data_IF_968384709392
#
_entry.id   IF_968384709392
#
_cell.length_a   1.000
_cell.length_b   1.000
_cell.length_c   1.000
_cell.angle_alpha   90.00
_cell.angle_beta   90.00
_cell.angle_gamma   90.00
#
_symmetry.space_group_name_H-M   'P 1'
#
loop_
_entity.id
_entity.type
_entity.pdbx_description
1 polymer ?
#
# COMPACT_ATOMS: atom_id res chain seq x y z
N UNK A 1 -10.16 24.33 -15.96
CA UNK A 1 -11.30 24.18 -15.27
C UNK A 1 -10.41 24.66 -14.03
N UNK A 2 -11.48 25.35 -12.61
CA UNK A 2 -10.63 25.78 -11.65
C UNK A 2 -11.29 24.78 -10.51
N UNK A 3 -10.30 24.42 -9.44
CA UNK A 3 -10.75 23.57 -8.31
C UNK A 3 -11.55 25.03 -7.57
N UNK A 4 -12.92 24.46 -7.25
CA UNK A 4 -13.83 25.13 -6.44
C UNK A 4 -14.17 24.84 -5.07
N UNK A 5 -13.70 23.34 -4.59
CA UNK A 5 -13.57 22.98 -3.29
C UNK A 5 -12.46 21.49 -3.32
N UNK A 6 -11.96 21.97 -2.37
CA UNK A 6 -11.38 20.76 -1.78
C UNK A 6 -11.79 20.42 -0.17
N UNK A 7 -12.52 19.21 0.03
CA UNK A 7 -13.16 18.68 1.06
C UNK A 7 -12.33 17.33 1.43
N UNK A 8 -12.15 17.55 2.79
CA UNK A 8 -11.82 16.18 3.29
C UNK A 8 -13.43 15.07 3.20
N UNK A 9 -13.34 13.94 3.38
CA UNK A 9 -14.93 13.07 3.19
C UNK A 9 -14.51 11.89 3.95
N UNK A 10 -15.82 11.46 4.89
CA UNK A 10 -15.57 9.96 4.75
C UNK A 10 -17.01 9.40 3.89
N UNK A 11 -16.49 7.81 3.00
CA UNK A 11 -17.59 6.93 2.25
C UNK A 11 -18.04 6.32 3.30
N UNK A 12 -19.51 5.85 2.62
CA UNK A 12 -19.93 5.33 3.33
C UNK A 12 -20.65 4.34 2.30
N UNK A 13 -20.16 3.56 1.76
CA UNK A 13 -20.68 2.47 0.70
C UNK A 13 -21.82 1.49 1.48
N UNK A 14 -23.15 1.57 0.76
CA UNK A 14 -24.10 0.83 1.62
C UNK A 14 -23.62 -0.64 1.50
N UNK A 15 -24.35 -1.66 2.34
CA UNK A 15 -24.17 -2.82 3.33
C UNK A 15 -22.13 -3.22 3.15
N UNK A 16 -21.35 -2.16 3.71
CA UNK A 16 -20.41 -3.00 4.17
C UNK A 16 -19.89 -2.72 5.14
N UNK A 17 -20.76 -2.50 6.22
CA UNK A 17 -21.30 -2.28 7.65
C UNK A 17 -20.75 -1.17 8.39
N UNK A 18 -21.31 -1.17 9.25
CA UNK A 18 -20.85 0.10 10.05
C UNK A 18 -19.23 0.23 10.31
N UNK A 19 -19.06 1.40 10.28
CA UNK A 19 -17.58 1.81 10.27
C UNK A 19 -17.20 1.44 11.71
N UNK A 20 -16.43 0.28 11.77
CA UNK A 20 -15.69 -0.43 13.01
C UNK A 20 -15.45 0.62 14.20
N UNK A 21 -16.25 0.98 15.30
CA UNK A 21 -15.39 1.52 16.45
C UNK A 21 -13.94 1.18 17.29
N UNK A 22 -13.53 0.13 16.81
CA UNK A 22 -12.48 -0.45 17.28
C UNK A 22 -11.11 -0.87 16.75
N UNK A 23 -10.80 -0.30 15.50
CA UNK A 23 -10.05 -0.74 14.75
C UNK A 23 -9.05 0.54 14.20
N UNK A 24 -7.67 0.80 14.67
CA UNK A 24 -7.22 1.79 14.04
C UNK A 24 -6.97 1.83 12.42
N UNK A 25 -6.56 3.20 11.80
CA UNK A 25 -6.39 3.77 10.96
C UNK A 25 -6.11 2.69 9.24
N UNK A 26 -6.79 1.67 8.86
CA UNK A 26 -6.31 1.05 8.02
C UNK A 26 -7.28 1.79 6.62
N UNK A 27 -6.83 2.00 5.72
CA UNK A 27 -7.62 2.47 4.39
C UNK A 27 -8.58 1.54 4.23
N UNK A 28 -9.70 2.19 3.19
CA UNK A 28 -10.45 1.73 2.81
C UNK A 28 -10.08 0.12 1.89
N UNK A 29 -8.65 0.48 1.67
CA UNK A 29 -8.07 -0.37 0.69
C UNK A 29 -7.37 -1.28 1.29
N UNK A 30 -7.10 -1.55 2.50
CA UNK A 30 -6.71 -2.55 3.53
C UNK A 30 -7.80 -3.71 3.57
N UNK A 31 -6.98 -4.61 3.64
CA UNK A 31 -8.67 -5.39 3.63
C UNK A 31 -8.48 -6.50 4.89
N UNK A 32 -8.09 -5.61 6.09
CA UNK A 32 -7.87 -5.82 7.43
C UNK A 32 -9.16 -5.45 8.07
N UNK A 33 -10.07 -3.99 7.51
CA UNK A 33 -10.84 -3.98 7.69
C UNK A 33 -12.07 -4.60 7.89
N UNK A 34 -11.98 -4.93 6.08
CA UNK A 34 -12.96 -5.88 5.59
C UNK A 34 -13.13 -7.28 6.03
N UNK A 35 -12.35 -7.85 6.60
CA UNK A 35 -12.34 -8.94 7.57
C UNK A 35 -13.02 -8.76 8.91
N UNK A 36 -13.24 -7.92 9.15
CA UNK A 36 -13.51 -7.96 10.69
C UNK A 36 -14.82 -8.41 11.35
N UNK A 37 -15.92 -8.86 9.77
CA UNK A 37 -16.61 -9.01 9.72
C UNK A 37 -16.80 -9.92 8.35
N UNK A 38 -16.26 -10.47 7.49
CA UNK A 38 -16.45 -10.93 6.64
C UNK A 38 -17.91 -12.23 6.68
N UNK A 39 -17.71 -13.04 8.01
CA UNK A 39 -19.35 -13.95 8.10
C UNK A 39 -20.59 -13.65 7.98
N UNK A 40 -20.50 -11.96 8.10
CA UNK A 40 -21.60 -11.47 8.40
C UNK A 40 -21.99 -10.81 6.69
N UNK A 41 -21.33 -10.77 5.96
CA UNK A 41 -21.89 -10.14 4.23
C UNK A 41 -21.16 -10.92 3.38
N UNK A 42 -20.26 -11.90 3.80
CA UNK A 42 -20.21 -13.31 2.68
C UNK A 42 -21.29 -14.16 2.54
N UNK A 43 -21.41 -14.68 1.00
CA UNK A 43 -21.67 -15.78 0.42
C UNK A 43 -21.59 -16.71 1.71
N UNK A 44 -20.20 -17.37 1.39
CA UNK A 44 -19.41 -18.23 1.91
C UNK A 44 -18.76 -18.23 3.31
N UNK A 45 -19.42 -19.30 4.03
CA UNK A 45 -18.53 -18.96 5.34
C UNK A 45 -17.07 -19.43 5.46
N UNK A 46 -16.56 -18.50 6.56
CA UNK A 46 -15.00 -19.72 6.54
C UNK A 46 -15.02 -20.55 6.97
N UNK A 47 -13.66 -21.17 6.34
CA UNK A 47 -13.24 -22.77 6.75
C UNK A 47 -12.43 -22.69 7.89
N UNK A 48 -12.04 -21.72 8.48
CA UNK A 48 -10.92 -21.54 9.35
C UNK A 48 -10.88 -19.36 9.44
N UNK A 49 -10.53 -19.14 10.84
CA UNK A 49 -10.22 -17.88 11.02
C UNK A 49 -8.86 -17.75 10.16
N UNK A 50 -8.45 -16.43 9.80
CA UNK A 50 -7.70 -15.57 8.94
C UNK A 50 -6.43 -15.58 9.72
N UNK A 51 -5.23 -15.41 9.08
CA UNK A 51 -3.60 -15.41 10.22
C UNK A 51 -4.06 -13.91 10.73
N UNK A 52 -4.54 -12.88 10.26
CA UNK A 52 -4.46 -11.67 10.41
C UNK A 52 -5.18 -11.45 11.75
N UNK A 53 -6.53 -12.80 12.37
CA UNK A 53 -6.56 -12.46 13.91
C UNK A 53 -5.65 -13.16 15.33
N UNK A 54 -4.38 -13.57 14.88
CA UNK A 54 -4.36 -14.45 15.86
C UNK A 54 -2.47 -14.33 15.47
N UNK A 55 -2.14 -13.91 14.26
CA UNK A 55 -0.58 -14.59 14.15
C UNK A 55 0.13 -12.92 14.87
N UNK A 56 1.03 -13.32 15.22
CA UNK A 56 2.29 -12.24 15.91
C UNK A 56 2.93 -12.01 14.48
N UNK A 57 3.15 -10.88 14.70
CA UNK A 57 3.88 -10.25 13.62
C UNK A 57 5.30 -9.24 14.07
N UNK A 58 6.22 -9.51 13.62
CA UNK A 58 7.55 -8.68 13.93
C UNK A 58 6.96 -7.30 13.32
N UNK A 59 7.31 -6.12 14.17
CA UNK A 59 6.87 -4.64 14.05
C UNK A 59 7.81 -3.96 15.02
N UNK A 60 8.06 -2.63 14.73
CA UNK A 60 8.97 -1.49 15.25
C UNK A 60 8.98 -1.84 17.20
N UNK A 61 7.85 -2.43 17.48
CA UNK A 61 7.15 -2.22 18.72
C UNK A 61 7.49 -3.38 19.29
N UNK A 62 8.18 -4.34 18.72
CA UNK A 62 8.28 -5.84 19.13
C UNK A 62 8.86 -6.22 20.16
N UNK A 63 9.61 -4.90 20.49
CA UNK A 63 10.92 -4.92 21.89
C UNK A 63 10.44 -4.67 23.05
N UNK A 64 8.58 -4.58 22.97
CA UNK A 64 7.97 -4.48 23.87
C UNK A 64 6.91 -5.34 24.03
N UNK A 65 7.40 -6.78 24.47
CA UNK A 65 6.43 -8.25 24.30
C UNK A 65 4.83 -8.01 24.65
N UNK A 66 4.11 -7.20 25.72
CA UNK A 66 3.02 -6.72 25.75
C UNK A 66 2.01 -6.21 24.08
N UNK A 67 2.91 -5.44 23.48
CA UNK A 67 2.31 -5.37 22.10
C UNK A 67 2.60 -5.56 21.62
N UNK A 68 3.51 -6.75 21.30
CA UNK A 68 3.76 -7.45 19.77
C UNK A 68 2.55 -8.51 19.66
N UNK A 69 1.97 -9.06 20.45
CA UNK A 69 0.80 -9.81 20.16
C UNK A 69 -0.70 -8.79 19.18
N UNK A 70 -0.67 -7.98 19.45
CA UNK A 70 -1.85 -6.93 19.15
C UNK A 70 -1.37 -6.14 18.22
N UNK A 71 -0.55 -5.66 16.82
CA UNK A 71 -0.32 -5.28 16.27
C UNK A 71 -0.96 -4.06 16.09
N UNK A 72 -2.67 -3.91 16.10
CA UNK A 72 -3.31 -2.99 15.75
C UNK A 72 -3.28 -2.04 17.21
N UNK A 73 -3.39 -2.81 18.21
CA UNK A 73 -3.34 -2.04 19.98
C UNK A 73 -2.56 -0.37 19.64
N UNK A 74 -1.03 -0.56 19.38
CA UNK A 74 -0.51 1.03 19.63
C UNK A 74 -1.02 1.90 18.08
N UNK A 75 -1.66 1.86 17.25
CA UNK A 75 -2.18 2.42 15.97
C UNK A 75 -3.06 3.07 16.39
N UNK A 76 -3.38 4.25 16.27
CA UNK A 76 -4.65 5.43 16.39
C UNK A 76 -5.71 5.08 16.22
N UNK A 77 -6.89 4.18 16.92
CA UNK A 77 -8.22 3.47 16.47
C UNK A 77 -9.02 4.66 15.96
N UNK A 78 -9.20 5.74 16.33
CA UNK A 78 -9.86 7.04 16.48
C UNK A 78 -9.72 7.53 15.17
N UNK A 79 -8.62 7.41 14.55
CA UNK A 79 -8.09 8.12 13.66
C UNK A 79 -8.80 7.84 12.25
N UNK A 80 -9.16 6.50 11.64
CA UNK A 80 -9.96 6.02 10.89
C UNK A 80 -9.63 6.61 9.00
N UNK A 81 -10.30 6.45 8.47
CA UNK A 81 -9.42 6.43 7.29
C UNK A 81 -10.15 7.82 6.68
N UNK A 82 -9.50 8.10 5.11
CA UNK A 82 -10.01 9.81 4.67
C UNK A 82 -10.04 9.50 3.51
N UNK A 83 -10.50 10.34 2.70
CA UNK A 83 -11.05 10.77 1.53
C UNK A 83 -11.09 12.19 1.16
N UNK A 84 -10.21 12.75 0.20
CA UNK A 84 -10.59 14.01 -0.35
C UNK A 84 -11.42 13.74 -1.58
N UNK A 85 -12.33 15.04 -1.55
CA UNK A 85 -13.46 15.44 -2.60
C UNK A 85 -12.50 16.71 -3.18
N UNK A 86 -12.12 16.69 -4.57
CA UNK A 86 -11.89 17.96 -5.19
C UNK A 86 -13.43 17.93 -6.22
N UNK A 87 -13.63 19.11 -5.92
CA UNK A 87 -15.02 19.47 -6.72
C UNK A 87 -14.54 20.96 -8.20
N UNK A 88 -14.78 20.66 -8.78
CA UNK A 88 -14.63 22.11 -9.87
C UNK A 88 -15.48 22.72 -10.05
N UNK A 89 -15.61 23.94 -11.14
CA UNK A 89 -16.88 24.96 -11.04
C UNK A 89 -17.94 24.70 -11.65
N UNK A 90 -17.41 23.72 -12.15
CA UNK A 90 -18.90 22.93 -13.19
C UNK A 90 -19.79 22.05 -12.47
N UNK A 91 -19.42 21.67 -11.46
CA UNK A 91 -19.54 20.94 -10.80
C UNK A 91 -19.33 19.27 -10.58
N UNK A 92 -18.22 19.02 -11.70
CA UNK A 92 -17.36 18.09 -11.89
C UNK A 92 -16.18 17.36 -10.17
N UNK A 93 -16.14 16.41 -9.81
CA UNK A 93 -15.69 15.81 -9.44
C UNK A 93 -14.70 14.64 -8.78
N UNK A 94 -13.95 14.96 -8.31
CA UNK A 94 -12.77 13.36 -7.88
C UNK A 94 -12.63 13.21 -6.88
N UNK A 95 -12.12 11.93 -6.33
CA UNK A 95 -11.83 11.23 -5.49
C UNK A 95 -10.32 10.40 -4.60
N UNK A 96 -9.73 10.66 -4.16
CA UNK A 96 -8.77 10.00 -3.73
C UNK A 96 -8.49 9.89 -1.84
N UNK A 97 -8.38 8.90 -1.52
CA UNK A 97 -7.75 8.52 -0.04
C UNK A 97 -6.73 8.25 0.37
N UNK A 98 -6.63 8.32 1.36
CA UNK A 98 -5.36 8.05 2.49
C UNK A 98 -5.60 7.54 4.15
N UNK A 99 -4.75 7.15 4.65
CA UNK A 99 -4.98 6.60 6.01
C UNK A 99 -4.81 7.73 7.33
N UNK A 100 -5.04 7.56 8.30
CA UNK A 100 -4.56 8.73 8.96
C UNK A 100 -5.71 9.73 9.21
N UNK A 101 -6.88 9.15 9.18
CA UNK A 101 -7.70 10.24 8.86
C UNK A 101 -7.73 11.50 9.61
N UNK A 102 -8.08 11.91 11.01
CA UNK A 102 -8.14 12.71 11.31
C UNK A 102 -7.06 13.79 11.27
N UNK A 103 -5.75 13.92 11.52
CA UNK A 103 -4.64 14.80 11.30
C UNK A 103 -4.56 15.03 9.95
N UNK A 104 -4.65 14.09 9.12
CA UNK A 104 -4.89 13.93 7.31
C UNK A 104 -5.68 15.17 6.83
N UNK A 105 -6.50 14.58 7.46
CA UNK A 105 -8.19 16.10 7.17
C UNK A 105 -7.90 17.07 7.55
N UNK A 106 -7.36 17.58 8.43
CA UNK A 106 -6.65 18.83 9.01
C UNK A 106 -5.99 19.62 8.22
N UNK A 107 -5.11 18.44 7.51
CA UNK A 107 -3.72 19.08 6.73
C UNK A 107 -4.26 19.33 5.52
N UNK A 108 -5.63 18.65 5.01
CA UNK A 108 -6.22 19.03 3.38
C UNK A 108 -7.00 20.24 3.88
N UNK A 109 -7.86 20.39 4.91
CA UNK A 109 -8.83 21.12 4.78
C UNK A 109 -8.08 22.66 5.85
N UNK A 110 -7.70 22.92 6.35
CA UNK A 110 -6.80 23.71 7.55
C UNK A 110 -5.80 24.63 6.63
N UNK A 111 -4.88 23.52 5.59
CA UNK A 111 -3.90 24.36 4.91
C UNK A 111 -3.95 23.94 3.91
N UNK A 112 -4.50 22.81 3.08
CA UNK A 112 -3.96 22.89 1.39
C UNK A 112 -4.47 23.06 0.67
N UNK A 113 -6.39 23.05 1.22
CA UNK A 113 -7.39 23.32 0.10
C UNK A 113 -7.53 25.30 0.21
N UNK A 114 -7.60 25.63 1.03
CA UNK A 114 -7.38 27.45 1.32
C UNK A 114 -6.54 27.77 0.41
N UNK A 115 -5.14 26.89 0.08
CA UNK A 115 -3.68 27.59 -1.41
C UNK A 115 -4.28 27.02 -2.33
N UNK A 116 -5.04 25.89 -2.69
CA UNK A 116 -5.12 25.07 -3.85
C UNK A 116 -6.57 25.65 -4.77
N UNK A 117 -7.80 26.27 -3.88
CA UNK A 117 -8.80 26.86 -4.10
C UNK A 117 -8.64 27.95 -5.48
N UNK A 118 -9.03 27.20 -6.91
CA UNK A 118 -9.25 28.55 -8.32
C UNK A 118 -8.00 28.08 -8.86
N UNK A 119 -6.92 27.09 -8.10
CA UNK A 119 -5.73 26.48 -9.15
C UNK A 119 -6.12 25.76 -10.65
N UNK A 120 -5.84 26.02 -11.60
CA UNK A 120 -6.14 24.98 -12.59
C UNK A 120 -6.05 23.34 -12.57
N UNK A 121 -7.21 22.54 -12.28
CA UNK A 121 -7.01 21.29 -12.10
C UNK A 121 -6.24 20.33 -13.31
N UNK A 122 -5.84 21.33 -14.34
CA UNK A 122 -4.74 20.32 -15.24
C UNK A 122 -3.22 21.15 -15.02
N UNK A 123 -3.47 21.59 -14.28
CA UNK A 123 -2.03 22.39 -13.77
C UNK A 123 -1.09 21.10 -12.92
N UNK A 124 -1.56 20.35 -12.66
CA UNK A 124 -1.18 18.26 -11.87
C UNK A 124 0.30 18.71 -11.08
N UNK A 125 1.05 18.64 -12.17
CA UNK A 125 2.82 19.32 -11.86
C UNK A 125 2.66 20.26 -10.68
N UNK A 126 2.37 21.46 -11.64
CA UNK A 126 2.41 22.97 -10.73
C UNK A 126 1.82 22.81 -8.88
N UNK A 127 0.33 21.70 -9.10
CA UNK A 127 -0.50 21.97 -7.40
C UNK A 127 0.87 20.83 -6.71
N UNK A 128 1.32 19.83 -7.73
CA UNK A 128 1.89 18.78 -6.52
C UNK A 128 3.33 19.18 -6.27
N UNK A 129 3.63 20.46 -6.93
CA UNK A 129 4.65 20.91 -6.37
C UNK A 129 4.50 21.95 -5.40
N UNK A 130 3.65 22.65 -5.42
CA UNK A 130 3.03 23.61 -4.43
C UNK A 130 2.76 23.25 -3.02
N UNK A 131 1.48 21.71 -3.21
CA UNK A 131 1.86 21.31 -1.71
C UNK A 131 3.02 20.93 -1.58
N UNK A 132 3.75 20.35 -1.87
CA UNK A 132 5.09 19.70 -1.26
C UNK A 132 5.93 21.40 -0.41
N UNK A 133 5.79 22.23 -1.24
CA UNK A 133 6.48 23.38 -1.09
C UNK A 133 5.64 24.11 0.85
N UNK A 134 3.98 23.95 0.14
CA UNK A 134 3.34 24.35 1.24
C UNK A 134 3.93 23.53 2.62
N UNK A 135 3.72 22.31 2.75
CA UNK A 135 4.35 21.55 3.69
C UNK A 135 5.72 21.58 4.10
N UNK A 136 6.60 22.11 3.76
CA UNK A 136 8.04 22.58 4.20
C UNK A 136 8.34 23.25 5.55
N UNK A 137 7.59 23.94 5.89
CA UNK A 137 7.99 24.46 7.51
C UNK A 137 7.59 23.42 8.67
N UNK A 138 6.59 22.56 8.49
CA UNK A 138 6.29 21.43 9.38
C UNK A 138 6.42 20.21 8.91
N UNK A 139 6.98 20.12 7.88
CA UNK A 139 7.84 18.63 7.26
C UNK A 139 6.60 18.32 6.67
N UNK A 140 7.17 17.81 4.83
CA UNK A 140 6.40 17.43 4.02
C UNK A 140 7.16 15.48 3.94
N UNK A 141 7.06 15.11 5.06
CA UNK A 141 7.06 13.51 5.43
C UNK A 141 5.60 13.34 6.47
N UNK A 142 5.53 11.62 6.18
CA UNK A 142 4.39 11.55 7.20
C UNK A 142 3.23 11.93 7.16
N UNK A 143 2.50 12.27 7.99
CA UNK A 143 1.09 12.88 8.15
C UNK A 143 0.76 13.65 6.97
N UNK A 144 1.84 15.12 6.80
CA UNK A 144 1.58 15.57 5.38
C UNK A 144 1.73 15.04 4.31
N UNK A 145 2.35 13.87 4.06
CA UNK A 145 2.47 13.27 2.58
C UNK A 145 1.03 12.25 2.43
N UNK A 146 0.78 11.74 3.46
CA UNK A 146 -0.78 11.22 3.54
C UNK A 146 -1.84 12.23 2.66
N UNK A 147 -1.64 13.16 3.56
CA UNK A 147 -3.00 14.69 2.92
C UNK A 147 -2.38 14.89 1.36
N UNK A 148 -0.96 15.04 0.65
CA UNK A 148 -0.89 15.21 -0.55
C UNK A 148 -1.14 14.01 -1.29
N UNK A 149 -1.09 13.16 -0.79
CA UNK A 149 -1.64 12.02 -1.47
C UNK A 149 -2.49 12.06 -2.17
N UNK A 150 -3.70 12.24 -1.11
CA UNK A 150 -5.34 12.22 -1.15
C UNK A 150 -5.55 13.21 -2.00
N UNK A 151 -5.04 14.32 -1.84
CA UNK A 151 -5.19 15.62 -2.69
C UNK A 151 -5.07 14.92 -4.10
N UNK A 152 -3.88 14.75 -4.25
CA UNK A 152 -3.08 14.16 -6.03
C UNK A 152 -4.15 13.25 -6.49
N UNK A 153 -4.40 11.97 -5.61
CA UNK A 153 -4.78 11.22 -6.36
C UNK A 153 -6.66 11.55 -7.26
N UNK A 154 -7.09 12.50 -5.92
CA UNK A 154 -8.80 13.38 -6.26
C UNK A 154 -8.26 14.13 -7.43
N UNK A 155 -7.42 14.66 -7.47
CA UNK A 155 -6.71 15.58 -9.16
C UNK A 155 -7.01 14.49 -10.26
N UNK A 156 -5.98 13.43 -10.02
CA UNK A 156 -6.08 12.81 -11.05
C UNK A 156 -7.15 12.15 -11.30
N UNK A 157 -8.19 11.90 -10.12
CA UNK A 157 -9.74 11.11 -10.84
C UNK A 157 -10.15 11.89 -11.70
N UNK A 158 -10.48 13.25 -10.86
CA UNK A 158 -11.13 14.17 -11.88
C UNK A 158 -11.02 14.82 -13.57
N UNK A 159 -9.81 14.81 -13.46
CA UNK A 159 -8.95 14.67 -13.99
C UNK A 159 -9.43 13.69 -15.63
N UNK A 160 -9.30 12.26 -14.61
CA UNK A 160 -9.66 11.05 -15.71
C UNK A 160 -11.05 11.25 -16.20
N UNK A 161 -11.89 11.51 -15.20
CA UNK A 161 -13.50 11.89 -15.35
C UNK A 161 -13.78 13.12 -16.70
N UNK A 162 -13.27 14.15 -16.48
CA UNK A 162 -13.60 15.33 -17.09
C UNK A 162 -12.96 14.76 -18.63
N UNK A 163 -11.89 14.31 -19.21
CA UNK A 163 -11.47 13.86 -20.32
C UNK A 163 -12.12 12.54 -20.77
N UNK A 164 -12.67 11.98 -19.98
CA UNK A 164 -13.61 10.82 -20.30
C UNK A 164 -11.91 9.59 -20.52
N UNK A 165 -11.49 9.53 -19.84
CA UNK A 165 -10.16 8.69 -20.01
C UNK A 165 -9.78 8.05 -18.42
N UNK A 166 -9.59 6.09 -18.69
CA UNK A 166 -9.04 5.96 -17.76
C UNK A 166 -7.63 6.44 -16.91
N UNK A 167 -7.09 6.48 -15.84
CA UNK A 167 -6.07 7.30 -15.42
C UNK A 167 -4.92 6.38 -15.99
N UNK A 168 -4.72 5.29 -16.32
CA UNK A 168 -3.56 4.58 -16.70
C UNK A 168 -3.62 5.29 -18.17
N UNK A 169 -4.52 5.51 -19.32
CA UNK A 169 -4.32 5.96 -20.46
C UNK A 169 -3.25 7.32 -20.59
N UNK A 170 -3.73 8.39 -19.58
CA UNK A 170 -3.31 9.61 -18.60
C UNK A 170 -2.22 9.39 -18.54
N UNK A 171 -1.32 8.20 -18.14
CA UNK A 171 -0.23 7.91 -18.04
C UNK A 171 0.43 7.03 -18.96
N UNK A 172 -0.15 7.04 -19.75
CA UNK A 172 0.86 6.94 -21.74
C UNK A 172 0.17 5.29 -21.95
N UNK A 173 -0.50 4.78 -21.20
CA UNK A 173 -1.67 3.81 -21.61
C UNK A 173 -0.94 2.44 -21.25
N UNK A 174 -1.43 1.13 -21.08
CA UNK A 174 -1.32 -0.30 -20.51
C UNK A 174 -0.15 -1.10 -21.19
N UNK A 175 1.23 -0.71 -20.21
CA UNK A 175 2.15 -1.81 -20.96
C UNK A 175 2.13 -3.41 -20.88
N UNK A 176 0.88 -4.07 -20.12
CA UNK A 176 0.59 -5.31 -20.16
C UNK A 176 -0.70 -5.62 -19.86
N UNK A 177 -1.19 -7.09 -20.64
CA UNK A 177 -2.65 -7.21 -20.72
C UNK A 177 -3.80 -7.27 -18.90
N UNK A 178 -2.56 -7.83 -18.09
CA UNK A 178 -3.38 -8.22 -17.10
C UNK A 178 -1.88 -7.37 -15.65
N UNK A 179 -2.28 -7.51 -14.68
CA UNK A 179 -0.99 -7.08 -13.53
C UNK A 179 -0.98 -8.66 -12.97
N UNK A 180 -0.21 -9.07 -12.92
CA UNK A 180 0.59 -10.70 -12.42
C UNK A 180 0.70 -10.31 -10.55
N UNK A 181 -0.31 -10.81 -9.88
CA UNK A 181 -0.03 -10.45 -8.40
C UNK A 181 0.91 -11.34 -7.42
N UNK A 182 1.14 -11.18 -6.42
CA UNK A 182 1.71 -11.61 -5.50
C UNK A 182 0.72 -11.30 -4.14
N UNK A 183 0.39 -12.53 -3.37
CA UNK A 183 -0.08 -12.62 -2.36
C UNK A 183 0.21 -11.89 -0.95
N UNK A 184 0.29 -11.41 -0.26
CA UNK A 184 0.43 -11.30 1.10
C UNK A 184 -0.90 -11.19 2.24
N UNK A 185 0.26 -12.10 2.52
CA UNK A 185 -0.44 -13.29 4.31
C UNK A 185 0.14 -14.44 4.65
N UNK A 186 -0.21 -15.19 5.39
CA UNK A 186 0.34 -15.75 6.47
C UNK A 186 -0.69 -17.30 6.00
N UNK A 187 -1.86 -17.20 5.63
CA UNK A 187 -2.40 -18.06 5.01
C UNK A 187 -2.21 -18.93 3.40
N UNK A 188 -0.99 -19.61 3.29
CA UNK A 188 -0.16 -19.81 2.34
C UNK A 188 -1.06 -20.85 1.44
N UNK A 189 -1.51 -21.68 2.24
CA UNK A 189 -2.87 -23.02 1.14
C UNK A 189 -3.56 -22.22 0.51
N UNK A 190 -4.07 -21.09 1.85
CA UNK A 190 -5.58 -20.53 1.12
C UNK A 190 -5.08 -19.37 -0.32
N UNK A 191 -3.96 -19.20 -0.43
CA UNK A 191 -3.56 -17.89 -1.02
C UNK A 191 -3.39 -18.94 -2.10
N UNK A 192 -2.95 -20.03 -2.13
CA UNK A 192 -2.19 -21.04 -3.38
C UNK A 192 -3.87 -21.26 -3.74
N UNK A 193 -4.78 -21.96 -3.31
CA UNK A 193 -6.17 -22.24 -3.68
C UNK A 193 -7.18 -20.86 -4.62
N UNK A 194 -6.52 -19.45 -4.20
CA UNK A 194 -6.98 -18.40 -5.04
C UNK A 194 -6.07 -18.18 -6.14
N UNK A 195 -4.87 -19.02 -6.58
CA UNK A 195 -4.23 -19.37 -7.64
C UNK A 195 -3.25 -18.10 -7.95
N UNK A 196 -2.57 -17.69 -6.81
CA UNK A 196 -1.75 -16.62 -6.36
C UNK A 196 -0.33 -17.68 -6.62
N UNK A 197 0.88 -17.50 -7.65
CA UNK A 197 2.21 -18.44 -7.85
C UNK A 197 3.21 -17.59 -7.06
N UNK A 198 3.10 -16.44 -6.28
CA UNK A 198 4.36 -15.41 -5.42
C UNK A 198 3.35 -15.12 -4.41
N UNK A 199 3.85 -15.01 -3.08
CA UNK A 199 3.51 -15.21 -2.23
C UNK A 199 4.53 -14.18 -1.32
N UNK A 200 4.00 -13.35 -0.28
CA UNK A 200 4.27 -13.01 0.99
C UNK A 200 4.32 -12.81 2.21
N UNK A 201 5.44 -13.13 2.82
CA UNK A 201 5.13 -14.10 3.99
C UNK A 201 5.42 -12.68 5.36
N UNK A 202 4.41 -12.52 6.22
CA UNK A 202 4.50 -11.25 7.22
C UNK A 202 5.18 -11.87 8.64
N UNK A 203 6.61 -11.46 8.75
CA UNK A 203 7.61 -12.63 9.38
C UNK A 203 7.16 -12.01 10.89
N UNK A 204 6.75 -13.34 11.91
CA UNK A 204 6.32 -13.50 12.95
C UNK A 204 7.60 -13.15 14.25
N UNK A 205 8.86 -13.04 14.05
CA UNK A 205 9.85 -12.80 15.07
C UNK A 205 10.61 -11.82 14.69
N UNK A 206 11.39 -10.65 15.86
CA UNK A 206 12.79 -10.25 15.56
C UNK A 206 13.62 -10.22 16.66
N UNK A 207 14.36 -9.10 16.43
CA UNK A 207 15.77 -9.61 17.45
C UNK A 207 15.58 -9.51 19.40
N UNK A 208 14.79 -9.19 19.38
CA UNK A 208 13.96 -9.13 20.96
C UNK A 208 13.82 -10.42 21.46
N UNK A 209 13.35 -12.06 20.34
CA UNK A 209 13.29 -12.93 20.28
C UNK A 209 14.58 -14.15 20.01
N UNK A 210 15.74 -13.05 20.21
CA UNK A 210 16.91 -13.90 20.21
C UNK A 210 17.06 -15.17 19.05
N UNK A 211 17.83 -15.77 19.61
CA UNK A 211 18.20 -17.37 18.74
C UNK A 211 17.08 -17.85 18.81
N UNK A 212 16.34 -17.89 19.58
CA UNK A 212 14.92 -18.97 19.28
C UNK A 212 14.01 -18.37 18.15
N UNK A 213 14.12 -17.51 18.41
CA UNK A 213 13.46 -15.95 16.99
C UNK A 213 13.57 -16.32 16.02
N UNK A 214 15.07 -16.20 15.67
CA UNK A 214 15.87 -17.01 14.17
C UNK A 214 15.29 -18.28 13.75
N UNK A 215 15.17 -18.81 14.85
CA UNK A 215 15.03 -20.58 14.52
C UNK A 215 13.78 -20.70 14.30
N UNK A 216 12.71 -20.14 14.42
CA UNK A 216 11.32 -20.30 14.60
C UNK A 216 10.94 -19.39 13.26
N UNK A 217 11.76 -18.37 12.58
CA UNK A 217 11.41 -18.02 11.44
C UNK A 217 12.12 -18.61 10.42
N UNK A 218 13.36 -19.21 10.62
CA UNK A 218 13.57 -20.09 9.45
C UNK A 218 12.58 -21.33 9.78
N UNK A 219 11.94 -22.11 10.45
CA UNK A 219 11.56 -23.46 10.45
C UNK A 219 10.22 -22.54 9.61
N UNK A 220 9.63 -21.51 10.24
CA UNK A 220 8.18 -20.86 9.47
C UNK A 220 8.24 -20.77 8.10
N UNK A 221 9.80 -20.37 7.34
CA UNK A 221 9.56 -19.81 5.89
C UNK A 221 10.04 -21.55 5.50
N UNK A 222 10.45 -22.28 5.80
CA UNK A 222 10.56 -23.62 5.77
C UNK A 222 9.02 -23.91 5.44
N UNK A 223 8.47 -23.87 6.16
CA UNK A 223 7.10 -24.73 5.77
C UNK A 223 6.38 -24.08 4.89
N UNK A 224 6.45 -22.76 4.79
CA UNK A 224 6.00 -22.19 3.42
C UNK A 224 6.62 -22.52 2.16
N UNK A 225 7.46 -22.93 1.93
CA UNK A 225 8.52 -23.23 1.03
C UNK A 225 7.99 -24.72 0.61
N UNK A 226 7.75 -25.51 1.60
CA UNK A 226 7.22 -26.96 1.59
C UNK A 226 5.70 -26.60 0.95
N UNK A 227 4.90 -25.95 1.56
CA UNK A 227 3.98 -25.87 1.07
C UNK A 227 3.73 -25.47 -0.82
N UNK A 228 4.35 -24.50 -0.86
CA UNK A 228 3.89 -23.49 -2.02
C UNK A 228 4.96 -24.53 -3.30
N UNK A 229 6.27 -24.93 -2.38
CA UNK A 229 7.03 -25.71 -3.55
C UNK A 229 8.02 -25.18 -4.00
N UNK A 230 9.10 -25.12 -4.98
CA UNK A 230 9.93 -24.54 -5.52
C UNK A 230 9.70 -23.94 -6.81
N UNK A 231 8.74 -23.74 -7.47
CA UNK A 231 8.15 -23.26 -8.34
C UNK A 231 7.67 -21.81 -8.38
N UNK A 232 7.38 -21.69 -7.52
CA UNK A 232 6.52 -20.14 -6.84
C UNK A 232 7.54 -18.90 -5.90
N UNK A 233 7.72 -18.01 -6.04
CA UNK A 233 8.08 -16.90 -5.73
C UNK A 233 7.79 -17.05 -4.01
N UNK A 234 9.10 -16.79 -2.98
CA UNK A 234 9.00 -16.33 -2.16
C UNK A 234 8.90 -15.05 -1.35
N UNK A 235 8.51 -14.16 -0.25
CA UNK A 235 9.05 -13.32 -0.10
C UNK A 235 8.65 -12.97 1.60
N UNK A 236 9.63 -12.23 1.95
CA UNK A 236 9.36 -11.73 3.67
C UNK A 236 9.27 -10.53 4.02
N UNK A 237 8.29 -10.12 4.49
CA UNK A 237 8.23 -8.85 4.51
C UNK A 237 8.58 -8.43 6.26
N UNK A 238 9.23 -8.16 7.13
CA UNK A 238 10.25 -8.11 8.05
C UNK A 238 9.18 -6.82 8.79
N UNK A 239 8.63 -5.42 8.48
CA UNK A 239 8.11 -4.38 8.83
C UNK A 239 8.56 -3.41 9.37
N UNK A 240 10.21 -3.03 9.48
CA UNK A 240 10.71 -2.00 10.45
C UNK A 240 11.58 -2.26 11.45
N UNK A 241 11.34 -4.11 11.91
CA UNK A 241 11.57 -4.77 12.85
C UNK A 241 12.47 -5.17 13.44
N UNK A 242 13.96 -5.15 12.53
CA UNK A 242 15.45 -5.35 12.63
C UNK A 242 16.33 -4.72 12.60
N UNK A 243 17.16 -5.06 12.95
CA UNK A 243 18.69 -4.29 12.57
C UNK A 243 19.92 -5.14 11.79
N UNK A 244 20.51 -4.99 10.90
CA UNK A 244 21.51 -4.96 9.95
C UNK A 244 22.15 -6.19 10.43
N UNK A 245 22.29 -6.39 11.98
CA UNK A 245 23.02 -8.19 12.52
C UNK A 245 21.79 -9.05 12.47
N UNK A 246 20.78 -9.03 12.71
CA UNK A 246 19.72 -9.62 12.89
C UNK A 246 19.28 -9.88 11.77
N UNK A 247 19.01 -9.19 10.50
CA UNK A 247 18.80 -9.04 9.15
C UNK A 247 19.74 -10.33 8.69
N UNK A 248 21.03 -9.77 8.53
CA UNK A 248 21.93 -11.20 7.89
C UNK A 248 22.17 -12.31 8.59
N UNK A 249 22.10 -12.37 9.83
CA UNK A 249 22.06 -14.07 10.26
C UNK A 249 20.87 -14.64 9.72
N UNK A 250 19.60 -13.16 10.05
CA UNK A 250 18.24 -14.38 9.37
C UNK A 250 18.54 -14.54 7.59
N UNK A 251 19.11 -13.94 7.03
CA UNK A 251 18.99 -13.97 5.63
C UNK A 251 19.82 -14.85 5.27
N UNK A 252 21.10 -15.49 5.85
CA UNK A 252 21.80 -16.81 5.92
C UNK A 252 21.57 -18.03 6.31
N UNK A 253 20.23 -17.82 7.01
CA UNK A 253 20.27 -19.11 7.29
C UNK A 253 18.70 -19.20 6.19
N UNK A 254 18.17 -18.16 6.15
CA UNK A 254 17.25 -18.29 4.72
C UNK A 254 17.43 -18.68 3.67
N UNK A 255 18.57 -18.67 3.03
CA UNK A 255 19.49 -18.75 1.80
C UNK A 255 19.09 -19.69 1.09
N UNK A 256 18.59 -21.12 1.65
CA UNK A 256 18.51 -22.52 0.88
C UNK A 256 16.91 -22.44 0.66
N UNK A 257 15.76 -21.65 0.87
CA UNK A 257 14.51 -21.52 0.48
C UNK A 257 14.46 -20.45 -0.65
N UNK A 258 15.28 -19.72 -1.15
CA UNK A 258 15.40 -19.05 -2.27
C UNK A 258 14.77 -17.82 -2.08
N UNK A 259 14.63 -16.93 -0.92
CA UNK A 259 13.89 -15.91 -1.28
C UNK A 259 13.61 -14.93 -2.13
N UNK A 260 12.71 -14.26 -2.84
CA UNK A 260 13.32 -13.35 -3.82
C UNK A 260 13.54 -12.02 -3.51
N UNK A 261 13.08 -11.54 -2.02
CA UNK A 261 13.22 -10.16 -1.36
C UNK A 261 13.15 -10.70 0.34
N UNK A 262 14.24 -9.91 0.57
CA UNK A 262 13.79 -9.08 2.51
C UNK A 262 12.83 -7.81 2.50
N UNK A 263 11.85 -7.62 2.50
CA UNK A 263 11.39 -6.21 2.74
C UNK A 263 11.39 -5.94 4.27
N UNK A 264 11.71 -4.30 4.00
CA UNK A 264 11.47 -3.44 4.76
C UNK A 264 12.24 -3.82 6.26
N UNK A 265 13.24 -4.46 6.17
CA UNK A 265 13.54 -5.00 7.16
C UNK A 265 14.43 -3.80 8.96
N UNK A 266 14.81 -2.76 7.95
CA UNK A 266 15.25 -1.86 8.79
C UNK A 266 14.51 -0.76 8.58
N UNK A 267 14.52 0.31 10.33
CA UNK A 267 13.60 1.72 10.24
C UNK A 267 14.02 2.59 8.71
N UNK A 268 13.07 2.97 8.31
CA UNK A 268 12.55 3.58 7.09
C UNK A 268 13.95 4.44 7.20
N UNK A 269 14.18 5.15 8.17
CA UNK A 269 14.81 6.65 8.23
C UNK A 269 16.69 6.26 8.59
N UNK A 270 16.81 5.21 8.49
CA UNK A 270 18.21 4.46 8.87
C UNK A 270 18.43 4.41 7.60
N UNK A 271 19.08 5.10 6.76
CA UNK A 271 19.97 5.00 5.28
C UNK A 271 21.03 4.59 5.69
N UNK A 272 21.94 5.02 6.35
CA UNK A 272 23.72 4.44 6.51
C UNK A 272 23.19 2.96 6.90
N UNK A 273 22.38 1.96 7.73
CA UNK A 273 22.15 1.05 7.97
C UNK A 273 21.32 0.78 6.76
N UNK A 274 20.69 1.00 5.65
CA UNK A 274 20.33 0.51 4.26
C UNK A 274 21.35 0.30 3.45
N UNK A 275 22.37 1.02 3.62
CA UNK A 275 23.84 0.83 2.75
C UNK A 275 24.48 -0.15 3.17
N UNK A 276 24.64 -0.31 4.97
CA UNK A 276 25.65 -0.65 5.57
C UNK A 276 24.86 -2.46 5.23
N UNK A 277 23.92 -2.64 4.62
CA UNK A 277 23.07 -4.15 5.05
C UNK A 277 23.52 -4.36 3.29
N UNK A 278 23.28 -3.89 2.56
CA UNK A 278 23.52 -4.22 1.06
C UNK A 278 24.89 -4.42 0.62
N UNK A 279 25.78 -4.02 1.35
CA UNK A 279 27.62 -4.36 1.44
C UNK A 279 27.62 -5.66 1.99
N UNK A 280 26.82 -6.34 2.71
CA UNK A 280 26.79 -6.92 3.91
C UNK A 280 26.25 -8.64 2.97
N UNK A 281 24.96 -8.08 2.53
CA UNK A 281 24.12 -9.01 1.52
C UNK A 281 24.01 -8.47 0.16
N UNK A 282 24.82 -8.89 -0.64
CA UNK A 282 24.95 -8.51 -1.89
C UNK A 282 24.49 -9.26 -2.96
N UNK A 283 23.98 -10.72 -2.80
CA UNK A 283 23.74 -11.68 -3.00
C UNK A 283 21.89 -11.80 -2.48
N UNK A 284 21.33 -10.91 -1.68
CA UNK A 284 19.64 -11.44 -1.49
C UNK A 284 19.40 -9.66 -1.83
N UNK A 285 18.19 -10.52 -2.82
CA UNK A 285 16.65 -9.65 -3.33
C UNK A 285 16.64 -8.67 -1.56
N UNK A 286 16.49 -7.51 -1.76
CA UNK A 286 16.37 -6.29 -0.75
C UNK A 286 15.18 -5.60 -1.06
N UNK A 287 13.73 -5.36 -0.37
CA UNK A 287 13.22 -4.07 -1.01
C UNK A 287 12.98 -3.48 0.27
N UNK A 288 11.70 -2.10 -0.22
CA UNK A 288 11.69 -1.24 1.54
C UNK A 288 11.04 -0.19 0.19
N UNK A 289 10.41 1.04 0.93
CA UNK A 289 9.63 2.21 0.36
C UNK A 289 8.34 2.32 0.62
N UNK A 290 8.07 1.54 1.50
CA UNK A 290 6.18 2.03 2.06
C UNK A 290 6.10 3.11 3.02
N UNK A 291 7.05 3.59 3.57
CA UNK A 291 7.59 4.19 4.78
C UNK A 291 8.50 5.24 4.69
N UNK A 292 8.76 5.05 2.83
CA UNK A 292 9.64 6.37 2.31
C UNK A 292 8.67 7.31 1.77
N UNK A 293 8.73 8.40 2.21
CA UNK A 293 7.95 9.53 1.40
C UNK A 293 8.54 10.65 0.35
N UNK A 294 7.48 11.27 0.05
CA UNK A 294 8.75 11.81 -1.41
C UNK A 294 9.41 11.00 -2.53
N UNK A 295 9.32 11.60 -3.52
CA UNK A 295 10.56 10.94 -4.69
C UNK A 295 12.05 11.06 -3.84
N UNK A 296 12.51 11.67 -2.91
CA UNK A 296 13.56 12.04 -2.56
C UNK A 296 14.81 10.65 -2.12
N UNK A 297 14.07 9.90 -0.92
CA UNK A 297 15.04 8.61 -0.69
C UNK A 297 14.77 7.43 -1.64
N UNK A 298 14.04 7.76 -2.73
CA UNK A 298 14.05 6.81 -3.28
C UNK A 298 15.08 7.32 -4.71
N UNK A 299 15.35 8.20 -4.75
CA UNK A 299 16.39 8.83 -5.82
C UNK A 299 17.73 8.35 -4.70
N UNK A 300 17.72 8.64 -3.79
CA UNK A 300 19.13 8.40 -3.04
C UNK A 300 19.29 6.87 -3.03
N UNK A 301 18.01 5.97 -3.11
CA UNK A 301 18.08 4.67 -2.83
C UNK A 301 18.20 3.82 -4.30
N UNK A 302 17.71 4.78 -5.31
CA UNK A 302 18.98 4.16 -6.73
C UNK A 302 20.05 4.61 -7.28
N UNK A 303 20.46 5.69 -6.54
CA UNK A 303 21.72 6.64 -7.12
C UNK A 303 22.50 5.49 -5.84
N UNK A 304 22.98 4.86 -5.04
CA UNK A 304 23.33 3.84 -4.27
C UNK A 304 23.26 2.67 -4.37
N UNK A 305 22.22 1.90 -5.00
CA UNK A 305 21.78 0.74 -5.37
C UNK A 305 21.37 -0.20 -3.78
N UNK A 306 20.70 0.14 -2.80
CA UNK A 306 20.69 -0.15 -1.53
C UNK A 306 19.84 -1.13 -1.69
N UNK A 307 18.94 -0.94 -2.48
CA UNK A 307 17.60 -2.24 -3.03
C UNK A 307 17.35 -2.35 -4.25
N UNK A 308 17.07 -3.49 -4.86
CA UNK A 308 16.46 -4.01 -5.98
C UNK A 308 15.07 -3.90 -6.74
N UNK A 309 13.99 -3.34 -5.34
CA UNK A 309 12.89 -3.22 -5.53
C UNK A 309 12.56 -2.13 -4.34
N UNK A 310 11.75 -0.99 -5.17
CA UNK A 310 11.33 0.27 -4.40
C UNK A 310 9.92 -0.11 -4.58
N UNK A 311 8.86 0.44 -2.99
CA UNK A 311 7.64 -0.16 -2.99
C UNK A 311 6.95 0.91 -2.16
N UNK A 312 6.83 2.16 -2.93
CA UNK A 312 5.97 3.06 -2.33
C UNK A 312 4.21 3.00 -2.62
N UNK A 313 4.01 3.97 -0.98
CA UNK A 313 2.61 3.13 -1.19
C UNK A 313 1.88 4.79 -1.88
N UNK A 314 1.09 4.39 -2.86
CA UNK A 314 0.77 5.36 -3.72
C UNK A 314 -0.01 6.45 -2.75
N UNK A 315 -1.05 5.86 -1.42
CA UNK A 315 -1.56 6.77 -0.48
C UNK A 315 -1.03 7.37 0.35
N UNK A 316 0.47 6.88 0.21
CA UNK A 316 1.33 8.04 1.38
C UNK A 316 2.24 8.91 0.74
N UNK A 317 2.72 8.18 -0.01
CA UNK A 317 4.20 8.78 -0.79
C UNK A 317 4.22 10.05 -1.46
N UNK A 318 2.81 10.79 -1.31
CA UNK A 318 2.57 11.86 -2.20
C UNK A 318 2.00 11.67 -3.62
N UNK A 319 1.26 10.25 -3.55
CA UNK A 319 0.08 10.53 -4.83
C UNK A 319 0.55 9.69 -6.27
N UNK A 320 0.04 9.56 -6.84
CA UNK A 320 0.61 9.41 -8.46
C UNK A 320 1.74 9.96 -9.43
N UNK A 321 1.47 11.29 -8.75
CA UNK A 321 2.72 12.12 -9.58
C UNK A 321 3.80 12.09 -8.67
N UNK A 322 3.90 11.70 -7.57
CA UNK A 322 5.38 11.53 -7.04
C UNK A 322 5.63 10.01 -7.39
N UNK A 323 4.71 9.30 -7.41
CA UNK A 323 5.04 7.80 -7.60
C UNK A 323 5.47 7.55 -9.25
N UNK A 324 5.11 8.69 -10.08
CA UNK A 324 5.86 8.82 -11.55
C UNK A 324 7.00 8.82 -11.77
N UNK A 325 7.74 10.55 -10.72
CA UNK A 325 8.84 10.41 -10.60
C UNK A 325 9.52 9.58 -10.02
N UNK A 326 8.97 8.61 -9.37
CA UNK A 326 9.90 7.70 -8.65
C UNK A 326 10.15 6.26 -9.76
N UNK A 327 8.86 5.93 -10.31
CA UNK A 327 9.18 5.02 -11.72
C UNK A 327 10.38 5.59 -12.87
N UNK A 328 10.03 6.78 -12.99
CA UNK A 328 11.04 7.73 -13.87
C UNK A 328 12.80 7.21 -13.57
N UNK A 329 12.45 7.64 -12.42
CA UNK A 329 14.10 7.48 -11.65
C UNK A 329 14.24 5.65 -11.46
N UNK A 330 13.70 4.99 -11.03
CA UNK A 330 14.12 4.16 -10.77
C UNK A 330 14.16 2.89 -12.35
N UNK A 331 13.55 3.14 -13.35
CA UNK A 331 13.64 2.49 -14.71
C UNK A 331 14.75 2.97 -14.86
N UNK A 332 15.38 4.58 -15.17
CA UNK A 332 16.66 4.74 -15.49
C UNK A 332 17.60 3.83 -15.02
N UNK A 333 17.40 3.84 -13.37
CA UNK A 333 18.32 2.95 -12.90
C UNK A 333 18.42 1.59 -12.86
N UNK A 334 17.12 1.25 -13.83
CA UNK A 334 17.41 -0.49 -13.74
C UNK A 334 16.80 -1.57 -12.36
N UNK A 335 15.98 -0.30 -11.81
CA UNK A 335 15.43 -1.07 -10.47
C UNK A 335 13.74 -1.41 -10.66
N UNK A 336 13.59 -1.59 -9.99
CA UNK A 336 11.93 -2.28 -10.45
C UNK A 336 10.39 -1.65 -9.49
N UNK A 337 9.67 -0.99 -9.66
CA UNK A 337 8.81 -0.37 -8.73
C UNK A 337 7.85 -1.14 -8.37
N UNK A 338 7.21 -1.77 -7.06
CA UNK A 338 6.07 -2.72 -7.26
C UNK A 338 5.55 -1.80 -5.79
N UNK A 339 4.63 -1.22 -6.14
CA UNK A 339 3.47 -0.41 -4.93
C UNK A 339 3.40 -1.16 -4.07
N UNK A 340 3.39 -0.44 -2.48
CA UNK A 340 2.84 -1.37 -1.35
C UNK A 340 1.28 -1.52 -1.89
N UNK A 341 0.63 -3.03 -1.97
CA UNK A 341 -0.68 -2.79 -1.61
C UNK A 341 -1.46 -2.76 -3.38
N UNK A 342 -0.21 -2.08 -4.33
CA UNK A 342 -0.24 -2.12 -5.48
C UNK A 342 -1.96 -2.68 -6.26
N UNK A 343 -2.15 -3.59 -5.81
CA UNK A 343 -3.54 -4.42 -6.70
C UNK A 343 -4.43 -4.78 -5.98
N UNK A 344 -4.40 -3.71 -4.70
CA UNK A 344 -5.71 -3.91 -3.71
C UNK A 344 -6.28 -2.48 -3.59
N UNK A 345 -5.78 -1.49 -4.68
CA UNK A 345 -6.03 -0.36 -4.98
C UNK A 345 -6.51 0.05 -6.58
N UNK A 346 -7.86 0.99 -6.56
CA UNK A 346 -7.59 1.59 -8.39
C UNK A 346 -6.43 2.58 -8.53
N UNK A 347 -5.85 3.04 -7.26
CA UNK A 347 -4.66 4.09 -7.84
C UNK A 347 -3.19 3.18 -8.46
N UNK A 348 -3.04 1.90 -7.17
CA UNK A 348 -1.63 1.03 -7.57
C UNK A 348 -2.05 0.23 -9.11
N UNK A 349 -3.36 -0.34 -9.09
CA UNK A 349 -3.82 -1.00 -10.29
C UNK A 349 -3.51 -0.19 -11.64
N UNK A 350 -3.63 1.44 -11.72
CA UNK A 350 -3.68 2.07 -12.92
C UNK A 350 -1.84 2.48 -12.88
N UNK A 351 -1.59 2.37 -11.89
CA UNK A 351 -0.16 2.61 -11.89
C UNK A 351 0.30 1.65 -12.45
N UNK A 352 0.26 0.42 -11.88
CA UNK A 352 1.24 -0.64 -12.46
C UNK A 352 1.03 -1.35 -13.58
N UNK A 353 -0.15 -0.94 -14.19
CA UNK A 353 -0.96 -1.78 -15.52
C UNK A 353 -0.13 -0.36 -16.81
N UNK A 354 0.42 0.61 -15.81
CA UNK A 354 0.63 1.83 -17.51
C UNK A 354 2.67 1.58 -16.90
N UNK A 355 2.84 0.94 -16.17
CA UNK A 355 4.27 1.45 -15.83
C UNK A 355 5.06 0.46 -16.23
N UNK A 356 6.10 -0.23 -17.08
CA UNK A 356 6.94 -0.95 -17.45
C UNK A 356 7.86 -1.38 -16.47
N UNK A 357 8.27 -0.69 -15.58
CA UNK A 357 9.24 -1.33 -14.26
C UNK A 357 8.09 -1.84 -13.41
N UNK A 358 7.34 -1.96 -13.75
CA UNK A 358 6.34 -2.79 -12.18
C UNK A 358 5.91 -4.36 -12.76
N UNK A 359 7.16 -5.56 -12.43
CA UNK A 359 6.45 -6.46 -12.68
C UNK A 359 6.13 -7.55 -12.07
N UNK A 360 5.48 -6.90 -10.95
CA UNK A 360 4.21 -7.68 -10.14
C UNK A 360 3.46 -6.88 -9.33
N UNK A 361 2.21 -6.88 -8.93
CA UNK A 361 1.76 -6.17 -8.24
C UNK A 361 0.93 -6.87 -6.56
N UNK A 362 1.33 -5.94 -5.83
CA UNK A 362 0.90 -6.51 -4.63
C UNK A 362 -0.59 -6.83 -4.21
N UNK A 363 -1.13 -7.68 -3.65
CA UNK A 363 -2.60 -7.85 -3.32
C UNK A 363 -2.54 -8.43 -1.39
N UNK A 364 -2.59 -7.67 -0.57
CA UNK A 364 -2.90 -8.44 0.59
C UNK A 364 -4.08 -9.21 1.19
N UNK A 365 -3.77 -10.32 1.22
CA UNK A 365 -5.13 -11.31 1.37
C UNK A 365 -5.71 -11.45 2.75
N UNK A 366 -6.51 -10.70 3.30
CA UNK A 366 -7.12 -11.11 4.32
C UNK A 366 -8.26 -11.23 4.61
N UNK A 367 -8.93 -12.11 3.67
CA UNK A 367 -9.63 -13.15 3.82
C UNK A 367 -9.46 -14.37 4.41
N UNK A 368 -10.97 -14.73 4.97
CA UNK A 368 -10.59 -15.88 5.91
C UNK A 368 -10.47 -17.21 4.99
N UNK A 369 -9.59 -18.24 5.27
CA UNK A 369 -9.77 -19.73 3.97
C UNK A 369 -11.02 -19.90 3.91
N UNK A 370 -11.32 -19.82 2.63
CA UNK A 370 -13.11 -20.79 2.31
C UNK A 370 -13.59 -19.11 1.68
N UNK A 371 -13.08 -18.08 1.99
CA UNK A 371 -14.13 -16.73 1.46
C UNK A 371 -13.59 -16.47 0.27
N UNK A 372 -14.10 -16.25 -0.78
CA UNK A 372 -13.90 -16.02 -2.12
C UNK A 372 -13.07 -14.44 -2.28
N UNK A 373 -12.22 -13.83 -2.93
CA UNK A 373 -11.84 -12.48 -2.38
C UNK A 373 -13.37 -11.45 -3.31
N UNK A 374 -14.04 -11.78 -4.17
CA UNK A 374 -14.93 -11.03 -4.79
C UNK A 374 -16.40 -11.17 -3.95
N UNK A 375 -16.30 -11.72 -2.72
CA UNK A 375 -17.19 -12.04 -1.65
C UNK A 375 -17.08 -10.44 -0.68
N UNK A 376 -15.95 -10.12 -0.94
CA UNK A 376 -15.20 -9.09 0.07
C UNK A 376 -15.79 -7.68 -0.16
N UNK A 377 -16.38 -6.95 1.05
CA UNK A 377 -16.66 -5.60 0.95
C UNK A 377 -15.36 -4.60 0.11
N UNK A 378 -15.83 -4.08 -0.43
CA UNK A 378 -14.93 -3.74 -1.35
C UNK A 378 -15.26 -2.58 -2.45
N UNK A 379 -14.39 -1.57 -3.14
CA UNK A 379 -15.02 -0.39 -3.52
C UNK A 379 -15.94 -0.98 -4.90
N UNK A 380 -17.10 -0.02 -5.03
CA UNK A 380 -17.52 -0.74 -6.30
C UNK A 380 -16.98 0.15 -7.72
N UNK A 381 -17.07 -0.92 -8.57
CA UNK A 381 -16.57 -0.73 -9.86
C UNK A 381 -14.82 -0.65 -9.64
N UNK A 382 -13.95 -1.40 -8.75
CA UNK A 382 -12.60 -1.80 -8.92
C UNK A 382 -13.01 -3.42 -8.65
N UNK A 383 -11.77 -3.87 -9.45
CA UNK A 383 -11.33 -5.05 -9.69
C UNK A 383 -10.57 -5.81 -8.68
N UNK A 384 -10.71 -6.66 -8.05
CA UNK A 384 -10.34 -8.05 -7.38
C UNK A 384 -9.48 -8.88 -7.95
N UNK A 385 -8.05 -9.39 -7.41
CA UNK A 385 -7.65 -10.43 -8.30
C UNK A 385 -8.63 -11.76 -8.73
N UNK A 386 -8.09 -12.32 -9.85
CA UNK A 386 -8.74 -13.43 -9.75
C UNK A 386 -7.73 -14.29 -10.75
N UNK A 387 -7.51 -16.05 -10.08
CA UNK A 387 -6.05 -16.71 -10.75
C UNK A 387 -4.93 -16.04 -10.38
N UNK A 388 -4.78 -15.11 -9.12
CA UNK A 388 -3.33 -14.55 -9.14
C UNK A 388 -2.94 -12.98 -10.54
N UNK A 389 -4.15 -12.67 -10.59
CA UNK A 389 -4.22 -11.67 -11.85
C UNK A 389 -4.91 -10.87 -11.58
N UNK A 390 -5.00 -9.33 -11.94
CA UNK A 390 -5.92 -8.46 -11.83
C UNK A 390 -5.68 -7.28 -12.73
N UNK A 391 -6.96 -7.14 -13.66
CA UNK A 391 -6.77 -5.35 -14.54
C UNK A 391 -7.61 -4.57 -14.24
N UNK A 392 -7.17 -3.41 -14.01
CA UNK A 392 -7.97 -2.26 -13.82
C UNK A 392 -9.03 -1.89 -14.59
N UNK A 393 -10.17 -1.43 -14.17
CA UNK A 393 -11.47 -0.79 -14.74
C UNK A 393 -10.86 0.19 -15.91
N UNK A 394 -11.70 0.17 -17.46
CA UNK A 394 -11.47 1.01 -18.27
C UNK A 394 -12.05 2.36 -18.14
N UNK A 395 -13.72 2.64 -17.15
CA UNK A 395 -13.65 3.36 -16.50
C UNK A 395 -13.15 5.11 -16.70
N UNK A 396 -13.55 6.13 -16.39
CA UNK A 396 -13.17 7.43 -17.20
C UNK A 396 -12.70 7.33 -15.02
N UNK A 397 -11.41 8.14 -15.05
CA UNK A 397 -10.89 8.26 -13.92
C UNK A 397 -10.00 7.19 -13.05
N UNK A 398 -10.43 6.79 -11.73
CA UNK A 398 -10.12 5.01 -11.47
C UNK A 398 -10.79 3.89 -11.09
N UNK A 399 -11.99 4.82 -12.10
CA UNK A 399 -13.11 3.59 -12.40
C UNK A 399 -13.88 3.15 -10.80
N UNK A 400 -13.66 4.36 -10.26
CA UNK A 400 -14.29 3.94 -8.72
C UNK A 400 -15.83 4.25 -8.93
N UNK A 401 -17.13 3.42 -8.67
CA UNK A 401 -18.33 3.78 -9.01
C UNK A 401 -19.19 4.44 -8.16
N UNK A 402 -18.50 5.56 -6.77
CA UNK A 402 -18.54 5.56 -5.81
C UNK A 402 -19.62 6.90 -5.48
N UNK A 403 -21.16 7.07 -4.87
CA UNK A 403 -22.31 7.84 -5.61
C UNK A 403 -21.66 9.24 -4.22
N UNK A 404 -22.63 10.37 -4.75
CA UNK A 404 -22.22 11.04 -4.11
C UNK A 404 -22.85 11.64 -2.41
N UNK A 405 -23.88 10.72 -2.92
CA UNK A 405 -25.18 10.49 -1.72
C UNK A 405 -23.73 9.39 -0.53
N UNK A 406 -23.40 8.98 -0.63
CA UNK A 406 -22.23 7.97 0.37
C UNK A 406 -21.39 9.23 0.87
N UNK A 407 -21.13 10.10 0.53
CA UNK A 407 -20.24 11.02 1.01
C UNK A 407 -21.02 11.91 1.87
N UNK A 408 -19.97 12.00 3.56
CA UNK A 408 -20.16 12.83 4.83
C UNK A 408 -18.69 13.46 4.94
N UNK A 409 -19.03 15.10 5.42
CA UNK A 409 -18.50 15.39 5.97
C UNK A 409 -17.20 14.78 7.04
N UNK A 410 -15.78 15.32 6.89
CA UNK A 410 -15.02 14.08 7.75
C UNK A 410 -15.29 14.60 8.93
N UNK A 411 -15.19 16.12 9.56
CA UNK A 411 -15.38 17.09 10.70
C UNK A 411 -17.04 17.22 10.73
#
# INVERSE_FOLDING_TARGET
>A
MKIKSIDAVRVQIPGSGPPSKKLGATSVTSPQKAIDHPAKTGKTPPRRESWTENDEVANPMSRYPHVKRHRSRWLPSSWGAVWCKVTLEDGSWGLGSSVHGRPVAAVIEDHLAIQLVGQDVMAGEKISDMMFRLTKPYGTVGLASYAISAVDLAIWDVRGKILEQPVYEMLGGKQKESLRCYSTGNDVDWNKELGFTAFKLACPYGPADGLEGLKKNEEFVAAARDEIGNECELMLDCWMAFDVEYTVRLAERLRPYGLKWLEECLLSEDFDAHYSLRQRLPWQGLATGEHWFTHVPFQWACSKRVVDILQPDIQWVGGMTTCMKIAAVADASGISVIPHGGAGTPFGQHFSIASGCAPLSEYFVGSPPGVPLDELPGIPGVAVPSGGHVTPSDAPGFGMEIKEEWLTPFF
#
